data_IF_625048914409
#
_entry.id   IF_625048914409
#
_cell.length_a   1.000
_cell.length_b   1.000
_cell.length_c   1.000
_cell.angle_alpha   90.00
_cell.angle_beta   90.00
_cell.angle_gamma   90.00
#
_symmetry.space_group_name_H-M   'P 1'
#
loop_
_entity.id
_entity.type
_entity.pdbx_description
1 polymer ?
#
# COMPACT_ATOMS: atom_id res chain seq x y z
N UNK A 1 54.95 -41.18 -1.13
CA UNK A 1 53.74 -41.31 -1.30
C UNK A 1 53.02 -40.98 0.09
N UNK A 2 53.15 -39.27 -0.22
CA UNK A 2 51.58 -38.47 -0.37
C UNK A 2 50.29 -38.84 0.57
N UNK A 3 49.76 -37.41 0.93
CA UNK A 3 49.02 -37.09 1.69
C UNK A 3 48.84 -37.69 3.34
N UNK A 4 48.38 -36.77 4.44
CA UNK A 4 47.05 -35.97 4.12
C UNK A 4 46.25 -36.56 5.71
N UNK A 5 46.15 -35.24 6.10
CA UNK A 5 45.47 -34.31 6.21
C UNK A 5 45.37 -33.35 7.94
N UNK A 6 45.85 -32.70 8.01
CA UNK A 6 45.91 -31.80 9.06
C UNK A 6 44.52 -31.31 9.21
N UNK A 7 43.67 -31.69 10.24
CA UNK A 7 42.24 -31.11 10.76
C UNK A 7 43.07 -29.94 11.41
N UNK A 8 42.81 -28.61 10.86
CA UNK A 8 42.71 -27.47 10.96
C UNK A 8 41.17 -27.43 12.15
N UNK A 9 41.13 -26.71 12.71
CA UNK A 9 39.86 -26.31 13.65
C UNK A 9 39.54 -25.07 13.41
N UNK A 10 38.96 -24.95 12.25
CA UNK A 10 38.55 -23.84 11.57
C UNK A 10 37.01 -23.48 12.09
N UNK A 11 36.77 -22.14 13.26
CA UNK A 11 36.01 -21.66 13.37
C UNK A 11 35.19 -21.03 11.93
N UNK A 12 33.87 -21.78 11.93
CA UNK A 12 32.78 -21.49 10.88
C UNK A 12 32.22 -20.07 11.66
N UNK A 13 32.98 -18.92 12.35
CA UNK A 13 32.26 -17.61 11.75
C UNK A 13 31.98 -17.61 10.16
N UNK A 14 30.16 -17.64 11.14
CA UNK A 14 29.31 -17.51 9.71
C UNK A 14 29.50 -15.96 8.99
N UNK A 15 30.03 -15.80 7.91
CA UNK A 15 30.39 -14.24 7.80
C UNK A 15 28.82 -13.91 7.19
N UNK A 16 29.10 -12.56 8.31
CA UNK A 16 27.69 -11.53 8.22
C UNK A 16 28.09 -10.94 6.85
N UNK A 17 26.98 -11.91 5.81
CA UNK A 17 26.79 -11.16 4.62
C UNK A 17 25.69 -9.85 4.76
N UNK A 18 26.76 -8.81 5.29
CA UNK A 18 25.79 -7.87 5.02
C UNK A 18 25.31 -7.22 3.73
N UNK A 19 23.79 -7.79 4.18
CA UNK A 19 23.20 -7.21 2.51
C UNK A 19 22.94 -5.97 2.84
N UNK A 20 24.02 -5.61 2.25
CA UNK A 20 24.12 -4.29 1.51
C UNK A 20 22.83 -4.40 0.60
N UNK A 21 21.69 -3.44 1.54
CA UNK A 21 21.05 -2.68 0.99
C UNK A 21 21.13 -1.96 0.35
N UNK A 22 20.99 -2.32 -1.02
CA UNK A 22 21.58 -1.80 -2.63
C UNK A 22 20.93 -0.54 -2.48
N UNK A 23 21.85 0.79 -2.23
CA UNK A 23 21.07 1.95 -1.88
C UNK A 23 19.97 2.32 -2.95
N UNK A 24 19.00 2.60 -2.15
CA UNK A 24 17.43 2.52 -3.17
C UNK A 24 17.03 3.81 -4.12
N UNK A 25 18.02 3.07 -5.00
CA UNK A 25 17.56 4.44 -6.38
C UNK A 25 16.39 4.66 -6.68
N UNK A 26 16.18 5.72 -6.02
CA UNK A 26 14.80 6.48 -6.43
C UNK A 26 14.58 6.77 -7.82
N UNK A 27 13.97 5.39 -8.16
CA UNK A 27 13.23 5.08 -9.56
C UNK A 27 11.81 5.68 -9.34
N UNK A 28 12.23 7.07 -9.85
CA UNK A 28 10.76 7.26 -9.87
C UNK A 28 9.65 6.38 -10.69
N UNK A 29 8.89 5.58 -9.97
CA UNK A 29 7.87 4.72 -10.54
C UNK A 29 7.26 5.83 -11.54
N UNK A 30 6.59 5.45 -12.75
CA UNK A 30 5.63 6.58 -13.76
C UNK A 30 4.14 5.64 -12.90
N UNK A 31 3.23 6.42 -13.49
CA UNK A 31 2.36 6.17 -13.27
C UNK A 31 1.67 4.53 -13.18
N UNK A 32 1.07 4.19 -12.16
CA UNK A 32 0.48 3.33 -12.25
C UNK A 32 -1.15 2.81 -11.94
N UNK A 33 -1.40 2.44 -12.79
CA UNK A 33 -2.77 2.47 -12.87
C UNK A 33 -3.90 1.24 -12.88
N UNK A 34 -2.89 0.09 -11.63
CA UNK A 34 -3.83 -1.17 -10.67
C UNK A 34 -3.89 -2.35 -11.54
N UNK A 35 -3.42 -2.11 -12.92
CA UNK A 35 -3.80 -3.35 -14.06
C UNK A 35 -3.27 -4.69 -12.99
N UNK A 36 -2.54 -4.57 -12.24
CA UNK A 36 -2.01 -6.41 -11.27
C UNK A 36 -3.49 -6.24 -10.54
N UNK A 37 -3.98 -5.35 -9.65
CA UNK A 37 -4.95 -5.35 -9.00
C UNK A 37 -6.37 -5.56 -9.22
N UNK A 38 -6.59 -4.97 -10.50
CA UNK A 38 -7.55 -4.73 -11.67
C UNK A 38 -7.59 -6.92 -11.89
N UNK A 39 -6.18 -7.00 -11.96
CA UNK A 39 -6.91 -8.66 -12.58
C UNK A 39 -7.16 -9.70 -11.04
N UNK A 40 -6.76 -9.18 -10.08
CA UNK A 40 -7.59 -9.84 -8.68
C UNK A 40 -8.84 -9.70 -8.54
N UNK A 41 -9.46 -8.36 -9.03
CA UNK A 41 -10.90 -8.67 -8.87
C UNK A 41 -11.66 -8.94 -10.29
N UNK A 42 -11.29 -9.63 -10.81
CA UNK A 42 -11.66 -9.95 -12.71
C UNK A 42 -11.69 -11.20 -11.90
N UNK A 43 -10.58 -12.19 -11.49
CA UNK A 43 -10.50 -13.71 -10.62
C UNK A 43 -11.54 -13.82 -9.78
N UNK A 44 -12.19 -12.77 -8.91
CA UNK A 44 -12.86 -12.89 -7.77
C UNK A 44 -14.22 -12.66 -8.51
N UNK A 45 -14.94 -12.70 -9.78
CA UNK A 45 -15.85 -12.43 -10.65
C UNK A 45 -16.81 -11.06 -9.72
N UNK A 46 -16.27 -9.84 -8.94
CA UNK A 46 -16.71 -9.01 -8.39
C UNK A 46 -15.66 -7.76 -8.06
N UNK A 47 -16.39 -7.14 -7.11
CA UNK A 47 -15.78 -5.99 -6.62
C UNK A 47 -15.43 -7.07 -4.86
N UNK A 48 -14.61 -6.51 -4.51
CA UNK A 48 -13.83 -7.29 -3.43
C UNK A 48 -14.70 -5.91 -2.20
N UNK A 49 -15.71 -6.50 -1.35
CA UNK A 49 -16.07 -6.10 0.28
C UNK A 49 -14.82 -5.83 0.87
N UNK A 50 -15.45 -4.45 1.59
CA UNK A 50 -14.14 -4.01 2.37
C UNK A 50 -15.50 -3.73 3.63
N UNK A 51 -15.03 -4.52 4.66
CA UNK A 51 -15.28 -3.79 5.90
C UNK A 51 -14.15 -3.57 6.62
N UNK A 52 -14.26 -2.17 7.41
CA UNK A 52 -13.44 -1.75 8.07
C UNK A 52 -13.71 -1.19 9.54
N UNK A 53 -13.67 -2.68 10.47
CA UNK A 53 -14.24 -2.10 12.09
C UNK A 53 -13.76 -1.06 12.48
N UNK A 54 -14.62 -0.20 13.77
CA UNK A 54 -14.40 1.20 14.10
C UNK A 54 -13.15 1.21 15.31
N UNK A 55 -12.89 2.48 14.92
CA UNK A 55 -11.27 2.83 14.95
C UNK A 55 -9.68 2.33 14.25
N UNK A 56 -10.18 1.51 12.96
CA UNK A 56 -8.96 0.65 12.50
C UNK A 56 -9.11 1.60 11.01
N UNK A 57 -8.06 1.75 10.49
CA UNK A 57 -7.73 2.38 9.24
C UNK A 57 -7.73 1.04 8.05
N UNK A 58 -7.48 0.43 8.01
CA UNK A 58 -7.75 -0.72 7.49
C UNK A 58 -8.29 -2.03 7.26
N UNK A 59 -8.88 -2.94 6.35
CA UNK A 59 -9.52 -4.41 6.43
C UNK A 59 -8.53 -5.13 7.57
N UNK A 60 -9.38 -5.89 8.48
CA UNK A 60 -8.42 -6.93 9.02
C UNK A 60 -7.89 -8.25 8.16
N UNK A 61 -8.70 -8.77 7.18
CA UNK A 61 -8.01 -9.33 6.15
C UNK A 61 -6.43 -8.95 5.51
N UNK A 62 -5.87 -9.70 5.84
CA UNK A 62 -4.32 -8.73 5.32
C UNK A 62 -4.01 -8.90 3.60
N UNK A 63 -4.58 -9.50 2.95
CA UNK A 63 -4.55 -9.56 1.47
C UNK A 63 -5.21 -8.27 1.02
N UNK A 64 -6.89 -8.16 1.43
CA UNK A 64 -7.86 -7.38 1.72
C UNK A 64 -7.28 -5.58 1.72
N UNK A 65 -6.29 -6.10 2.88
CA UNK A 65 -5.48 -4.37 3.80
C UNK A 65 -4.35 -4.45 2.79
N UNK A 66 -3.52 -4.72 2.02
CA UNK A 66 -2.43 -4.66 1.03
C UNK A 66 -3.61 -4.10 -0.07
N UNK A 67 -4.32 -4.98 -0.57
CA UNK A 67 -4.48 -4.11 -1.83
C UNK A 67 -5.87 -2.79 -1.70
N UNK A 68 -6.46 -2.41 -0.68
CA UNK A 68 -6.95 -1.42 -0.48
C UNK A 68 -5.84 -0.47 0.04
N UNK A 69 -4.87 -0.46 0.42
CA UNK A 69 -3.41 0.10 0.63
C UNK A 69 -3.10 1.09 -0.94
N UNK A 70 -2.72 -0.45 -1.60
CA UNK A 70 -2.33 -0.25 -3.01
C UNK A 70 -3.14 0.99 -3.61
N UNK A 71 -4.40 0.49 -4.25
CA UNK A 71 -5.36 1.38 -4.53
C UNK A 71 -5.88 2.83 -3.94
N UNK A 72 -5.42 3.34 -2.52
CA UNK A 72 -5.23 4.16 -2.13
C UNK A 72 -4.49 5.03 -2.26
N UNK A 73 -3.23 4.87 -2.46
CA UNK A 73 -1.79 5.49 -2.71
C UNK A 73 -1.77 5.66 -4.28
N UNK A 74 -2.97 4.65 -5.11
CA UNK A 74 -2.43 4.97 -6.79
C UNK A 74 -3.94 6.35 -7.52
N UNK A 75 -4.67 5.81 -6.37
CA UNK A 75 -5.85 6.85 -6.37
C UNK A 75 -5.91 8.25 -5.97
N UNK A 76 -4.71 8.81 -4.61
CA UNK A 76 -4.36 9.80 -4.37
C UNK A 76 -3.20 10.36 -5.56
N UNK A 77 -2.24 9.19 -5.83
CA UNK A 77 -0.65 10.07 -6.93
C UNK A 77 -1.86 10.56 -8.19
N UNK A 78 -2.89 9.75 -9.17
CA UNK A 78 -3.04 9.59 -10.27
C UNK A 78 -4.42 10.84 -10.50
N UNK A 79 -4.97 11.29 -9.68
CA UNK A 79 -6.19 11.55 -9.58
C UNK A 79 -6.99 12.73 -8.43
N UNK A 80 -5.77 13.26 -7.13
CA UNK A 80 -6.18 13.91 -6.27
C UNK A 80 -4.78 14.61 -6.43
N UNK A 81 -4.87 16.01 -6.57
CA UNK A 81 -3.69 17.46 -6.91
C UNK A 81 -3.20 17.23 -5.51
N UNK A 82 -1.85 17.24 -5.57
CA UNK A 82 -1.05 17.56 -4.15
C UNK A 82 -1.47 19.21 -4.20
N UNK A 83 -1.38 19.02 -2.58
CA UNK A 83 -1.74 20.41 -2.17
C UNK A 83 -0.56 20.53 -0.76
N UNK A 84 -0.60 21.54 -0.59
CA UNK A 84 0.79 21.66 0.47
C UNK A 84 0.54 21.44 1.92
N UNK A 85 -0.69 21.51 2.19
CA UNK A 85 -1.38 21.53 3.42
C UNK A 85 -2.01 20.42 3.66
N UNK A 86 -2.52 19.59 4.44
CA UNK A 86 -3.31 18.69 5.05
C UNK A 86 -4.94 19.54 5.00
N UNK A 87 -4.80 20.87 5.77
CA UNK A 87 -6.09 21.52 5.86
C UNK A 87 -6.72 22.16 4.67
N UNK A 88 -5.75 22.13 3.80
CA UNK A 88 -6.75 22.48 2.53
C UNK A 88 -7.24 21.92 1.77
N UNK A 89 -6.94 20.41 2.24
CA UNK A 89 -7.82 19.38 1.33
C UNK A 89 -9.44 19.34 1.97
N UNK A 90 -9.31 19.23 3.50
CA UNK A 90 -10.40 19.64 4.54
C UNK A 90 -10.98 20.83 3.60
N UNK A 91 -10.59 21.50 3.16
CA UNK A 91 -11.58 22.68 2.86
C UNK A 91 -12.41 22.62 1.66
N UNK A 92 -11.79 21.52 0.76
CA UNK A 92 -12.39 21.12 -0.43
C UNK A 92 -12.56 19.30 -0.12
N UNK A 93 -14.13 19.72 0.15
CA UNK A 93 -15.45 18.23 0.70
C UNK A 93 -14.95 17.85 -0.71
N UNK A 94 -15.03 18.28 -1.81
CA UNK A 94 -15.24 17.20 -3.33
C UNK A 94 -13.69 16.70 -3.51
N UNK A 95 -12.22 16.89 -3.08
CA UNK A 95 -11.51 16.16 -3.01
C UNK A 95 -11.88 14.82 -2.35
N UNK A 96 -12.10 14.74 -1.27
CA UNK A 96 -12.33 13.38 -0.49
C UNK A 96 -13.42 12.40 -1.21
N UNK A 97 -14.48 13.44 -1.82
CA UNK A 97 -15.70 12.87 -2.90
C UNK A 97 -15.50 12.01 -3.79
N UNK A 98 -14.18 12.94 -4.46
CA UNK A 98 -13.66 12.18 -5.43
C UNK A 98 -12.74 10.87 -5.68
N UNK A 99 -11.90 11.04 -3.88
CA UNK A 99 -10.89 9.95 -3.65
C UNK A 99 -11.66 8.71 -3.12
N UNK A 100 -13.23 8.70 -2.73
CA UNK A 100 -14.31 7.94 -2.21
C UNK A 100 -14.90 7.32 -3.19
N UNK A 101 -14.88 8.04 -4.39
CA UNK A 101 -15.74 7.82 -5.42
C UNK A 101 -14.72 6.50 -6.02
N UNK A 102 -13.28 7.16 -6.40
CA UNK A 102 -12.56 6.21 -6.68
C UNK A 102 -12.25 4.91 -6.52
N UNK A 103 -12.34 4.97 -5.04
CA UNK A 103 -12.46 3.66 -4.20
C UNK A 103 -13.42 2.54 -4.57
N UNK A 104 -14.64 3.19 -4.40
CA UNK A 104 -16.02 2.64 -4.80
C UNK A 104 -16.34 2.44 -6.15
N UNK A 105 -15.07 2.46 -7.01
CA UNK A 105 -15.47 1.86 -8.36
C UNK A 105 -14.58 0.48 -8.04
N UNK A 106 -13.60 0.35 -7.72
CA UNK A 106 -12.95 -0.55 -7.21
C UNK A 106 -13.21 -1.80 -6.40
N UNK A 107 -13.82 -1.47 -5.50
CA UNK A 107 -14.64 -2.44 -4.04
C UNK A 107 -15.71 -2.13 -3.94
N UNK A 108 -16.73 -3.18 -2.94
CA UNK A 108 -17.55 -3.10 -2.46
C UNK A 108 -17.52 -2.36 -0.88
N UNK A 109 -17.67 -0.92 -1.03
CA UNK A 109 -17.46 -0.02 0.03
C UNK A 109 -19.01 0.74 0.77
N UNK A 110 -19.18 0.51 2.14
CA UNK A 110 -20.06 0.77 2.67
C UNK A 110 -20.02 2.85 2.69
N UNK A 111 -20.15 3.43 1.68
CA UNK A 111 -19.37 4.81 1.82
C UNK A 111 -20.87 5.90 2.85
N UNK A 112 -21.20 5.33 3.47
CA UNK A 112 -22.60 5.69 4.46
C UNK A 112 -22.03 6.01 5.95
N UNK A 113 -21.12 4.33 5.86
CA UNK A 113 -20.12 3.98 7.23
C UNK A 113 -19.49 4.90 7.40
N UNK A 114 -19.39 5.26 9.02
CA UNK A 114 -18.69 6.81 9.84
C UNK A 114 -17.25 6.16 9.85
N UNK A 115 -16.95 4.83 10.11
CA UNK A 115 -15.88 4.09 10.41
C UNK A 115 -14.95 3.86 8.86
N UNK A 116 -15.51 3.63 7.60
CA UNK A 116 -15.14 3.67 6.79
C UNK A 116 -14.46 4.74 6.05
N UNK A 117 -15.26 6.20 6.18
CA UNK A 117 -15.30 7.74 6.09
C UNK A 117 -13.86 8.08 6.79
N UNK A 118 -13.32 7.70 7.84
CA UNK A 118 -12.82 8.10 8.51
C UNK A 118 -11.60 7.57 8.68
N UNK A 119 -11.36 6.06 7.90
CA UNK A 119 -10.95 5.30 7.69
C UNK A 119 -9.86 5.40 5.93
N UNK A 120 -10.84 6.29 5.27
CA UNK A 120 -10.28 6.44 4.08
C UNK A 120 -10.21 8.33 4.01
N UNK A 121 -10.12 8.81 4.80
CA UNK A 121 -9.65 10.28 4.74
C UNK A 121 -8.28 10.05 5.81
N UNK A 122 -8.11 9.16 6.67
CA UNK A 122 -6.93 9.16 7.05
C UNK A 122 -6.10 8.01 6.17
N UNK A 123 -6.54 7.37 5.23
CA UNK A 123 -5.47 6.52 4.42
C UNK A 123 -5.00 7.88 3.37
N UNK A 124 -6.05 8.80 2.92
CA UNK A 124 -5.70 9.25 1.48
C UNK A 124 -4.81 10.61 2.25
N UNK A 125 -4.87 11.12 3.90
CA UNK A 125 -3.67 12.05 4.18
C UNK A 125 -2.58 10.87 4.43
N UNK A 126 -2.53 10.06 5.01
CA UNK A 126 -0.80 9.43 4.99
C UNK A 126 -0.25 8.89 3.24
N UNK A 127 -1.25 8.86 2.14
CA UNK A 127 -0.82 9.16 1.25
C UNK A 127 -0.48 10.18 0.16
N UNK A 128 -1.03 10.99 0.98
CA UNK A 128 -0.64 12.39 0.40
C UNK A 128 0.61 13.19 1.02
N UNK A 129 0.89 12.78 1.96
CA UNK A 129 2.00 13.54 2.92
C UNK A 129 3.24 12.80 3.00
N UNK A 130 3.82 12.55 1.45
CA UNK A 130 5.44 11.59 1.45
C UNK A 130 6.14 12.58 1.05
#
# INVERSE_FOLDING_TARGET
>A
MTNGDEVNDDSNLMPNKDVELDEIDHRERGTNMGHGLYRINRALRGKLPIVIPEGKIRPVAPLVAAKFATECNIAVRNHVPVLKHWKEYKKKMGLLKLFTGKLNAKFDINTRDASVQNACSKMMKNASNR
#
